data_IF_735084816391
#
_entry.id   IF_735084816391
#
_cell.length_a   1.000
_cell.length_b   1.000
_cell.length_c   1.000
_cell.angle_alpha   90.00
_cell.angle_beta   90.00
_cell.angle_gamma   90.00
#
_symmetry.space_group_name_H-M   'P 1'
#
loop_
_entity.id
_entity.type
_entity.pdbx_description
1 polymer ?
#
# COMPACT_ATOMS: atom_id res chain seq x y z
N UNK A 1 -2.94 13.31 -18.02
CA UNK A 1 -4.07 13.02 -17.54
C UNK A 1 -4.54 11.91 -16.95
N UNK A 2 -3.70 11.78 -15.46
CA UNK A 2 -3.38 10.30 -14.86
C UNK A 2 -3.67 9.82 -13.57
N UNK A 3 -4.24 11.13 -12.32
CA UNK A 3 -4.74 10.50 -11.36
C UNK A 3 -6.30 10.43 -11.22
N UNK A 4 -6.69 11.25 -12.21
CA UNK A 4 -8.23 11.52 -11.62
C UNK A 4 -9.31 10.10 -12.17
N UNK A 5 -8.56 9.37 -13.37
CA UNK A 5 -9.78 8.00 -13.22
C UNK A 5 -9.18 6.86 -12.51
N UNK A 6 -7.95 6.66 -11.65
CA UNK A 6 -7.63 5.80 -10.68
C UNK A 6 -7.90 5.93 -9.35
N UNK A 7 -8.50 7.10 -8.86
CA UNK A 7 -9.42 7.84 -7.66
C UNK A 7 -11.10 7.43 -8.04
N UNK A 8 -11.20 7.14 -9.11
CA UNK A 8 -12.70 7.15 -9.36
C UNK A 8 -12.91 5.42 -9.15
N UNK A 9 -12.29 4.68 -9.45
CA UNK A 9 -12.67 3.20 -9.25
C UNK A 9 -12.50 2.89 -8.13
N UNK A 10 -11.89 3.09 -6.89
CA UNK A 10 -11.47 2.70 -5.25
C UNK A 10 -12.69 3.07 -4.90
N UNK A 11 -12.83 4.48 -4.81
CA UNK A 11 -14.04 5.21 -4.62
C UNK A 11 -15.18 5.53 -5.12
N UNK A 12 -15.47 4.38 -6.16
CA UNK A 12 -16.63 3.56 -6.30
C UNK A 12 -16.87 2.15 -6.21
N UNK A 13 -15.81 1.41 -6.00
CA UNK A 13 -15.87 0.32 -4.84
C UNK A 13 -16.35 0.33 -3.66
N UNK A 14 -15.98 1.12 -3.02
CA UNK A 14 -16.40 1.52 -1.41
C UNK A 14 -17.72 1.93 -1.91
N UNK A 15 -18.42 3.06 -2.62
CA UNK A 15 -19.70 3.24 -3.02
C UNK A 15 -20.52 2.44 -3.18
N UNK A 16 -20.01 1.15 -4.35
CA UNK A 16 -20.90 0.10 -4.50
C UNK A 16 -21.41 -1.04 -3.11
N UNK A 17 -20.01 -1.01 -2.15
CA UNK A 17 -20.35 -1.84 -1.06
C UNK A 17 -21.32 -0.92 0.54
N UNK A 18 -21.00 0.45 0.54
CA UNK A 18 -21.60 0.86 1.07
C UNK A 18 -23.35 1.59 0.38
N UNK A 19 -23.64 1.34 -0.76
CA UNK A 19 -24.86 1.07 -1.02
C UNK A 19 -25.69 2.36 -1.66
N UNK A 20 -24.30 3.08 -2.04
CA UNK A 20 -24.35 4.64 -2.43
C UNK A 20 -24.80 4.04 -4.39
N UNK A 21 -23.93 3.51 -4.76
CA UNK A 21 -24.40 2.84 -6.04
C UNK A 21 -24.94 1.76 -6.43
N UNK A 22 -25.22 0.80 -7.31
CA UNK A 22 -25.72 -0.08 -7.88
C UNK A 22 -24.69 -0.82 -8.68
N UNK A 23 -24.50 -2.08 -8.25
CA UNK A 23 -23.65 -2.71 -9.39
C UNK A 23 -24.42 -2.98 -10.83
N UNK A 24 -23.64 -2.91 -11.47
CA UNK A 24 -24.04 -3.51 -13.23
C UNK A 24 -24.60 -4.85 -13.48
N UNK A 25 -23.46 -5.70 -12.73
CA UNK A 25 -23.76 -7.26 -12.55
C UNK A 25 -23.54 -7.95 -11.09
N UNK A 26 -23.00 -9.05 -10.59
CA UNK A 26 -22.60 -9.21 -9.16
C UNK A 26 -23.28 -9.20 -8.29
N UNK A 27 -22.85 -9.98 -7.21
CA UNK A 27 -23.34 -9.86 -5.75
C UNK A 27 -22.61 -9.42 -4.75
N UNK A 28 -23.17 -8.46 -3.96
CA UNK A 28 -22.18 -7.83 -2.98
C UNK A 28 -22.90 -8.65 -1.33
N UNK A 29 -21.77 -9.35 -0.61
CA UNK A 29 -22.33 -10.12 0.81
C UNK A 29 -21.27 -9.18 1.45
N UNK A 30 -21.89 -9.05 2.72
CA UNK A 30 -21.35 -8.61 4.03
C UNK A 30 -22.18 -9.65 5.08
N UNK A 31 -20.88 -10.29 5.88
CA UNK A 31 -21.52 -11.30 6.94
C UNK A 31 -21.98 -12.28 6.49
N UNK A 32 -21.72 -12.76 4.99
CA UNK A 32 -22.75 -13.66 4.93
C UNK A 32 -24.15 -13.08 4.09
N UNK A 33 -24.64 -12.51 4.53
CA UNK A 33 -25.59 -11.43 3.65
C UNK A 33 -25.72 -11.20 2.41
N UNK A 34 -26.52 -11.06 1.47
CA UNK A 34 -26.59 -10.59 -0.03
C UNK A 34 -27.58 -9.04 0.43
N UNK A 35 -26.53 -8.10 0.45
CA UNK A 35 -26.85 -6.37 0.14
C UNK A 35 -26.93 -5.91 -0.81
N UNK A 36 -27.23 -6.81 -1.85
CA UNK A 36 -26.73 -6.19 -3.50
C UNK A 36 -27.40 -4.66 -3.45
N UNK A 37 -29.26 -5.13 -3.24
CA UNK A 37 -30.06 -4.12 -3.42
C UNK A 37 -30.55 -3.64 -2.36
N UNK A 38 -29.78 -3.90 -0.83
CA UNK A 38 -30.19 -2.81 0.37
C UNK A 38 -29.75 -1.54 0.23
N UNK A 39 -30.31 -0.69 1.11
CA UNK A 39 -30.45 0.74 1.04
C UNK A 39 -28.62 0.52 2.13
N UNK A 40 -28.05 2.23 2.36
CA UNK A 40 -26.93 2.01 3.02
C UNK A 40 -26.93 1.90 4.42
N UNK A 41 -27.94 2.30 5.25
CA UNK A 41 -28.93 2.18 6.57
C UNK A 41 -29.00 0.68 6.91
N UNK A 42 -28.98 -0.29 5.73
CA UNK A 42 -29.55 -1.44 6.03
C UNK A 42 -27.87 -2.58 5.98
N UNK A 43 -26.79 -2.34 5.73
CA UNK A 43 -25.93 -2.50 5.51
C UNK A 43 -24.93 -3.46 6.44
N UNK A 44 -25.46 -2.65 7.83
CA UNK A 44 -24.60 -2.68 8.84
C UNK A 44 -23.02 -2.19 8.87
N UNK A 45 -23.11 -1.35 8.43
CA UNK A 45 -21.52 -0.69 7.89
C UNK A 45 -21.23 0.73 8.44
N UNK A 46 -19.78 0.72 9.06
CA UNK A 46 -19.84 1.90 9.79
C UNK A 46 -18.90 3.02 8.38
N UNK A 47 -18.86 4.19 8.51
CA UNK A 47 -18.36 4.83 6.92
C UNK A 47 -17.53 5.79 8.14
N UNK A 48 -16.30 6.43 7.67
CA UNK A 48 -15.17 7.35 7.70
C UNK A 48 -14.95 7.96 6.81
N UNK A 49 -15.46 9.27 6.97
CA UNK A 49 -14.95 10.22 5.77
C UNK A 49 -13.83 10.89 6.14
N UNK A 50 -13.17 11.88 5.02
CA UNK A 50 -12.31 12.53 5.03
C UNK A 50 -12.33 13.85 5.90
N UNK A 51 -13.33 14.30 5.82
CA UNK A 51 -14.08 15.74 6.55
C UNK A 51 -13.88 14.79 8.13
N UNK A 52 -14.17 13.29 8.47
CA UNK A 52 -14.97 13.06 9.43
C UNK A 52 -15.97 13.10 10.28
N UNK A 53 -16.97 14.33 9.13
CA UNK A 53 -18.63 13.95 9.20
C UNK A 53 -19.03 14.22 10.56
N UNK A 54 -18.86 15.12 11.47
CA UNK A 54 -18.71 14.88 13.07
C UNK A 54 -19.92 16.41 12.83
N UNK A 55 -20.99 16.12 13.70
CA UNK A 55 -21.97 17.18 13.89
C UNK A 55 -21.65 18.16 14.55
N UNK A 56 -21.37 19.04 14.35
CA UNK A 56 -20.94 20.63 14.87
C UNK A 56 -21.56 20.73 15.99
N UNK A 57 -23.13 20.34 15.74
CA UNK A 57 -23.89 20.91 16.97
C UNK A 57 -23.86 20.19 17.95
N UNK A 58 -23.45 19.30 17.92
CA UNK A 58 -23.36 18.06 19.10
C UNK A 58 -22.17 17.72 19.96
N UNK A 59 -22.21 17.27 21.75
CA UNK A 59 -21.28 17.50 22.08
C UNK A 59 -20.25 15.69 21.59
N UNK A 60 -19.41 15.71 21.67
CA UNK A 60 -18.57 14.23 21.50
C UNK A 60 -19.51 12.92 21.66
N UNK A 61 -20.26 13.48 23.33
CA UNK A 61 -20.80 11.68 23.41
C UNK A 61 -22.04 11.98 22.88
N UNK A 62 -22.29 13.20 22.60
CA UNK A 62 -23.31 12.83 21.45
C UNK A 62 -23.40 12.46 19.74
N UNK A 63 -22.19 12.87 19.35
CA UNK A 63 -22.26 12.30 18.22
C UNK A 63 -21.45 10.72 18.20
N UNK A 64 -21.03 10.31 19.18
CA UNK A 64 -20.98 8.65 19.26
C UNK A 64 -22.36 8.10 19.80
N UNK A 65 -22.85 8.84 20.63
CA UNK A 65 -24.11 7.73 20.46
C UNK A 65 -25.26 8.02 19.46
N UNK A 66 -24.96 9.00 18.75
CA UNK A 66 -26.05 8.98 17.40
C UNK A 66 -25.98 7.67 17.09
N UNK A 67 -25.33 6.98 16.38
CA UNK A 67 -25.70 5.78 15.65
C UNK A 67 -26.53 4.34 16.44
N UNK A 68 -26.21 4.57 17.92
CA UNK A 68 -26.89 3.92 19.01
C UNK A 68 -28.27 4.18 18.85
N UNK A 69 -28.43 5.71 19.06
CA UNK A 69 -30.01 6.40 18.88
C UNK A 69 -30.90 5.83 17.78
N UNK A 70 -30.28 5.76 16.96
CA UNK A 70 -30.75 5.56 15.39
C UNK A 70 -31.28 3.99 15.65
N UNK A 71 -30.46 3.07 16.39
CA UNK A 71 -30.66 1.56 16.09
C UNK A 71 -31.58 1.22 17.72
N UNK A 72 -32.49 2.48 18.21
CA UNK A 72 -33.41 1.91 19.35
C UNK A 72 -32.24 1.34 20.78
N UNK A 73 -31.25 1.72 20.81
CA UNK A 73 -30.32 1.05 21.78
C UNK A 73 -31.01 2.02 22.97
N UNK A 74 -31.03 0.82 23.96
CA UNK A 74 -31.80 2.17 25.50
C UNK A 74 -30.42 2.69 25.63
N UNK A 75 -31.00 3.65 26.80
CA UNK A 75 -30.02 4.93 27.35
C UNK A 75 -29.22 4.60 28.26
N UNK A 76 -29.64 3.83 28.84
CA UNK A 76 -28.20 2.63 30.01
C UNK A 76 -27.46 2.22 29.09
N UNK A 77 -27.78 1.41 28.17
CA UNK A 77 -26.55 0.73 27.10
C UNK A 77 -25.67 1.63 26.34
N UNK A 78 -26.81 2.52 25.69
CA UNK A 78 -25.65 3.65 25.57
C UNK A 78 -24.00 4.74 25.89
N UNK A 79 -25.22 4.96 27.41
CA UNK A 79 -23.84 5.35 27.71
C UNK A 79 -22.80 4.58 28.15
N UNK A 80 -22.84 3.13 28.85
CA UNK A 80 -21.93 1.91 29.05
C UNK A 80 -21.05 2.05 27.65
N UNK A 81 -21.91 2.08 26.16
CA UNK A 81 -21.11 2.36 25.05
C UNK A 81 -19.89 3.34 24.67
N UNK A 82 -20.71 4.31 25.16
CA UNK A 82 -20.04 5.75 24.88
C UNK A 82 -18.99 5.90 25.77
N UNK A 83 -18.57 5.41 27.41
CA UNK A 83 -17.73 5.86 28.10
C UNK A 83 -16.87 4.57 27.95
N UNK A 84 -17.04 3.58 27.55
CA UNK A 84 -16.25 2.30 26.61
C UNK A 84 -15.23 2.31 25.38
N UNK A 85 -16.23 3.04 24.73
CA UNK A 85 -15.30 3.49 23.11
C UNK A 85 -15.05 4.85 23.70
N UNK A 86 -14.79 5.67 24.13
CA UNK A 86 -13.96 6.96 25.05
C UNK A 86 -12.52 6.52 25.71
N UNK A 87 -12.63 5.60 26.30
CA UNK A 87 -11.67 4.85 26.85
C UNK A 87 -10.72 3.98 25.53
N UNK A 88 -11.16 3.67 25.25
CA UNK A 88 -10.79 2.86 24.47
C UNK A 88 -9.72 3.49 22.97
N UNK A 89 -10.66 4.72 22.63
CA UNK A 89 -9.90 6.06 22.07
C UNK A 89 -8.98 6.43 22.83
N UNK A 90 -8.61 6.79 24.30
CA UNK A 90 -7.94 7.24 25.16
C UNK A 90 -8.27 8.46 25.14
N UNK A 91 -9.69 9.16 25.29
CA UNK A 91 -10.49 10.44 25.22
C UNK A 91 -11.19 10.27 26.21
N UNK A 92 -11.18 9.74 27.42
CA UNK A 92 -12.61 10.17 28.25
C UNK A 92 -12.75 11.42 28.57
N UNK A 93 -11.93 12.07 28.84
CA UNK A 93 -12.03 13.79 29.21
C UNK A 93 -12.77 14.95 28.48
N UNK A 94 -13.28 14.08 27.00
CA UNK A 94 -13.34 15.20 26.31
C UNK A 94 -14.84 15.46 25.55
N UNK A 95 -15.45 14.42 26.73
CA UNK A 95 -17.27 13.42 26.29
C UNK A 95 -18.04 14.61 26.23
N UNK A 96 -18.13 16.08 26.68
CA UNK A 96 -19.04 16.98 26.88
C UNK A 96 -18.38 18.13 26.09
N UNK A 97 -17.46 18.23 25.36
CA UNK A 97 -16.64 19.16 24.27
C UNK A 97 -17.30 19.07 22.67
N UNK A 98 -17.22 20.43 21.71
CA UNK A 98 -17.89 19.98 20.98
C UNK A 98 -16.69 19.85 19.84
N UNK A 99 -16.91 19.69 18.75
CA UNK A 99 -16.28 18.84 17.70
C UNK A 99 -14.57 19.98 17.74
N UNK A 100 -15.17 21.53 17.18
CA UNK A 100 -14.04 22.70 17.17
C UNK A 100 -13.22 22.70 18.14
N UNK A 101 -13.59 21.99 19.41
CA UNK A 101 -12.85 22.16 20.55
C UNK A 101 -11.89 21.08 20.55
N UNK A 102 -11.82 20.31 19.40
CA UNK A 102 -10.94 18.96 19.24
C UNK A 102 -9.25 19.68 18.34
N UNK A 103 -8.13 18.67 18.59
CA UNK A 103 -7.64 18.60 17.72
C UNK A 103 -7.79 17.83 16.22
N UNK A 104 -7.35 17.99 14.93
CA UNK A 104 -7.61 17.05 14.20
C UNK A 104 -7.60 15.74 14.48
N UNK A 105 -6.37 15.36 15.24
CA UNK A 105 -6.03 13.81 15.23
C UNK A 105 -7.19 13.55 16.12
N UNK A 106 -7.89 14.36 17.21
CA UNK A 106 -8.63 14.27 18.55
C UNK A 106 -10.08 14.02 17.09
N UNK A 107 -10.75 14.61 16.65
CA UNK A 107 -11.52 14.67 15.50
C UNK A 107 -11.46 13.17 15.11
N UNK A 108 -10.50 13.00 14.66
CA UNK A 108 -10.21 11.62 13.57
C UNK A 108 -10.49 10.09 14.51
N UNK A 109 -9.93 10.72 16.38
CA UNK A 109 -10.43 9.23 17.19
C UNK A 109 -11.95 9.14 17.20
N UNK A 110 -12.55 10.59 17.42
CA UNK A 110 -14.01 10.72 17.82
C UNK A 110 -14.39 10.06 16.40
N UNK A 111 -14.64 10.47 15.36
CA UNK A 111 -15.24 9.89 14.11
C UNK A 111 -15.00 8.37 14.30
N UNK A 112 -13.69 8.05 13.99
CA UNK A 112 -13.62 6.39 14.57
C UNK A 112 -14.62 5.66 15.62
N UNK A 113 -14.21 6.33 16.92
CA UNK A 113 -14.93 5.64 17.97
C UNK A 113 -17.15 5.88 17.59
N UNK A 114 -16.86 6.75 16.50
CA UNK A 114 -19.16 6.79 16.75
C UNK A 114 -18.89 5.67 15.63
N UNK A 115 -17.72 5.36 14.22
CA UNK A 115 -18.38 4.20 13.70
C UNK A 115 -18.01 3.05 14.20
N UNK A 116 -17.65 2.96 15.50
CA UNK A 116 -17.11 1.55 16.05
C UNK A 116 -18.09 0.94 17.76
N UNK A 117 -18.81 2.15 17.68
CA UNK A 117 -19.52 1.97 18.99
C UNK A 117 -20.74 1.10 19.25
N UNK A 118 -21.04 0.97 17.42
CA UNK A 118 -22.11 -0.24 17.51
C UNK A 118 -21.65 -1.59 17.04
N UNK A 119 -20.62 -1.61 16.91
CA UNK A 119 -19.72 -2.81 16.65
C UNK A 119 -20.56 -3.21 15.29
N UNK A 120 -20.20 -2.41 14.08
CA UNK A 120 -20.60 -2.82 12.78
C UNK A 120 -19.67 -4.01 12.21
N UNK A 121 -20.36 -4.80 11.12
CA UNK A 121 -19.52 -6.20 10.33
C UNK A 121 -18.22 -5.34 9.44
N UNK A 122 -18.33 -4.27 8.85
CA UNK A 122 -17.26 -3.39 8.26
C UNK A 122 -17.36 -1.89 8.43
N UNK A 123 -15.75 -1.47 8.82
CA UNK A 123 -15.57 -0.05 8.56
C UNK A 123 -15.25 -0.11 7.26
N UNK A 124 -15.55 1.07 6.87
CA UNK A 124 -14.96 2.02 5.07
C UNK A 124 -14.22 3.04 5.62
N UNK A 125 -13.56 3.31 5.43
CA UNK A 125 -12.33 4.74 5.21
C UNK A 125 -12.14 5.06 3.87
N UNK A 126 -12.53 5.93 2.98
CA UNK A 126 -11.83 6.58 2.20
C UNK A 126 -10.59 7.71 1.93
N UNK A 127 -9.63 7.43 2.17
CA UNK A 127 -8.32 8.19 2.12
C UNK A 127 -8.32 8.88 3.59
N UNK A 128 -8.89 8.60 4.97
CA UNK A 128 -9.21 9.12 6.22
C UNK A 128 -8.21 9.80 6.70
N UNK A 129 -6.61 9.97 5.93
CA UNK A 129 -5.11 10.57 6.36
C UNK A 129 -5.05 11.80 5.91
N UNK A 130 -5.80 11.61 4.40
CA UNK A 130 -4.63 12.27 3.17
C UNK A 130 -5.01 14.00 3.83
N UNK A 131 -5.52 14.39 4.49
CA UNK A 131 -5.45 15.62 4.70
C UNK A 131 -4.16 16.38 5.70
N UNK A 132 -4.16 15.33 6.23
CA UNK A 132 -3.28 15.30 8.05
C UNK A 132 -1.75 15.66 7.48
N UNK A 133 -0.73 16.54 7.91
CA UNK A 133 0.41 16.47 7.97
C UNK A 133 1.43 15.21 8.29
N UNK A 134 2.29 14.54 8.54
CA UNK A 134 3.31 13.63 8.13
C UNK A 134 3.30 12.78 9.30
N UNK A 135 3.93 14.11 10.73
CA UNK A 135 3.64 13.53 11.52
C UNK A 135 2.50 12.54 12.42
N UNK A 136 1.19 13.74 12.39
CA UNK A 136 -0.21 13.65 12.66
C UNK A 136 -0.57 12.25 12.12
N UNK A 137 -0.25 12.14 10.35
CA UNK A 137 -0.18 11.20 9.73
C UNK A 137 0.49 10.00 10.42
N UNK A 138 1.54 9.62 10.34
CA UNK A 138 2.25 8.46 11.13
C UNK A 138 1.38 7.95 12.78
N UNK A 139 1.34 9.06 13.58
CA UNK A 139 0.90 9.01 14.53
C UNK A 139 -0.56 8.20 14.61
N UNK A 140 -1.73 8.87 13.47
CA UNK A 140 -3.20 8.15 13.33
C UNK A 140 -2.63 6.85 12.92
N UNK A 141 -1.80 6.16 12.02
CA UNK A 141 -1.57 5.30 11.54
C UNK A 141 -1.66 4.29 12.57
N UNK A 142 -0.28 4.44 13.17
CA UNK A 142 -0.52 3.59 14.26
C UNK A 142 -1.63 3.38 15.53
N UNK A 143 -2.39 4.54 15.65
CA UNK A 143 -3.73 4.39 16.60
C UNK A 143 -4.48 3.96 15.91
N UNK A 144 -5.22 4.00 14.58
CA UNK A 144 -5.98 2.93 13.62
C UNK A 144 -5.50 1.24 13.95
N UNK A 145 -4.30 0.95 13.56
CA UNK A 145 -3.66 -0.01 13.17
C UNK A 145 -4.12 -0.68 15.46
N UNK A 146 -4.01 -0.17 16.35
CA UNK A 146 -4.25 -0.47 17.63
C UNK A 146 -5.22 -0.79 17.84
N UNK A 147 -5.95 0.26 17.49
CA UNK A 147 -7.91 0.00 17.86
C UNK A 147 -8.47 -0.80 16.79
N UNK A 148 -7.72 -1.21 15.65
CA UNK A 148 -8.30 -2.63 14.63
C UNK A 148 -8.09 -3.93 15.72
N UNK A 149 -6.87 -3.81 15.95
CA UNK A 149 -6.47 -5.27 16.75
C UNK A 149 -6.97 -5.55 17.81
N UNK A 150 -7.52 -4.70 18.70
CA UNK A 150 -8.35 -4.49 19.92
C UNK A 150 -9.61 -4.78 19.82
N UNK A 151 -10.24 -4.36 19.16
CA UNK A 151 -11.94 -4.34 18.29
C UNK A 151 -11.92 -5.75 17.06
N UNK A 152 -11.03 -5.85 16.18
CA UNK A 152 -11.16 -7.50 15.32
C UNK A 152 -11.76 -7.39 14.61
N UNK A 153 -12.67 -5.85 14.25
CA UNK A 153 -13.62 -5.52 13.08
C UNK A 153 -12.81 -5.42 11.99
N UNK A 154 -13.63 -6.01 10.57
CA UNK A 154 -13.07 -6.03 9.12
C UNK A 154 -12.83 -4.33 8.65
N UNK A 155 -11.90 -3.77 8.61
CA UNK A 155 -11.76 -2.19 8.21
C UNK A 155 -11.58 -2.83 6.36
N UNK A 156 -12.32 -1.99 5.22
CA UNK A 156 -11.17 -2.00 4.35
C UNK A 156 -11.18 -0.37 4.47
N UNK A 157 -9.89 -0.20 3.86
CA UNK A 157 -9.17 1.22 4.07
C UNK A 157 -8.90 1.43 2.34
N UNK A 158 -8.98 2.36 2.02
CA UNK A 158 -8.70 3.28 0.65
C UNK A 158 -7.69 4.31 0.47
N UNK A 159 -6.49 3.94 0.19
CA UNK A 159 -5.58 5.23 -0.38
C UNK A 159 -5.04 5.01 -1.26
N UNK A 160 -4.52 6.83 -1.60
CA UNK A 160 -3.39 6.03 -2.87
C UNK A 160 -2.04 6.50 -2.67
N UNK A 161 -1.33 6.33 -0.78
CA UNK A 161 -0.30 6.42 -0.29
C UNK A 161 0.43 5.02 -0.17
N UNK A 162 1.42 4.52 -0.76
CA UNK A 162 1.81 3.03 -0.67
C UNK A 162 2.48 2.78 0.17
N UNK A 163 2.69 4.00 0.92
CA UNK A 163 3.63 3.98 2.57
C UNK A 163 2.06 3.68 3.51
N UNK A 164 1.04 4.04 3.14
CA UNK A 164 -0.24 3.84 4.07
C UNK A 164 -0.71 2.65 3.95
N UNK A 165 -0.90 1.92 2.95
CA UNK A 165 -1.18 0.43 2.17
C UNK A 165 -0.39 -0.47 2.52
N UNK A 166 1.31 -0.46 2.41
CA UNK A 166 1.90 -1.30 3.00
C UNK A 166 2.15 -1.30 4.73
N UNK A 167 1.52 -0.37 4.84
CA UNK A 167 1.95 -0.08 7.09
C UNK A 167 0.75 -0.80 7.75
N UNK A 168 -0.80 -0.12 7.42
CA UNK A 168 -1.67 -0.18 7.88
C UNK A 168 -2.36 -1.25 7.04
N UNK A 169 -2.07 -2.54 6.18
CA UNK A 169 -3.12 -3.33 5.48
C UNK A 169 -2.75 -5.06 6.35
N UNK A 170 -3.53 -5.20 6.39
CA UNK A 170 -3.19 -7.09 6.47
C UNK A 170 -2.78 -7.37 5.08
N UNK A 171 -3.76 -6.89 4.71
CA UNK A 171 -3.70 -7.70 2.52
C UNK A 171 -4.21 -6.51 1.91
N UNK A 172 -3.55 -6.10 0.75
CA UNK A 172 -3.55 -4.92 -0.11
C UNK A 172 -4.68 -5.60 -1.47
N UNK A 173 -5.28 -4.94 -2.20
CA UNK A 173 -5.71 -4.82 -3.29
C UNK A 173 -5.24 -4.09 -3.85
N UNK A 174 -4.20 -4.33 -5.02
CA UNK A 174 -3.57 -3.48 -6.06
C UNK A 174 -4.60 -2.97 -7.46
N UNK A 175 -5.44 -1.88 -7.45
CA UNK A 175 -6.12 -1.89 -8.94
C UNK A 175 -5.41 -1.06 -10.13
N UNK A 176 -5.84 -1.44 -11.33
CA UNK A 176 -5.15 -0.72 -12.06
C UNK A 176 -6.32 -0.56 -13.10
N UNK A 177 -6.78 0.75 -13.66
CA UNK A 177 -7.69 0.61 -14.97
C UNK A 177 -9.09 -0.24 -14.73
N UNK A 178 -9.47 -0.26 -13.23
CA UNK A 178 -11.38 -0.94 -12.89
C UNK A 178 -10.51 -2.95 -12.67
N UNK A 179 -9.63 -2.90 -12.77
CA UNK A 179 -9.37 -4.59 -12.68
C UNK A 179 -7.72 -4.51 -11.15
N UNK A 180 -7.82 -5.81 -10.51
CA UNK A 180 -7.60 -6.53 -9.46
C UNK A 180 -5.96 -6.74 -10.43
N UNK A 181 -4.82 -5.93 -10.44
CA UNK A 181 -3.83 -6.18 -10.29
C UNK A 181 -3.28 -7.39 -9.64
N UNK A 182 -2.93 -7.28 -8.63
CA UNK A 182 -2.43 -8.15 -7.27
C UNK A 182 -3.13 -7.90 -6.33
N UNK A 183 -3.78 -9.44 -5.51
CA UNK A 183 -3.81 -9.31 -4.14
C UNK A 183 -3.18 -9.98 -3.06
N UNK A 184 -2.79 -9.89 -1.94
CA UNK A 184 -1.39 -10.51 -1.27
C UNK A 184 -1.43 -9.54 -0.24
N UNK A 185 -0.20 -10.04 1.33
CA UNK A 185 0.25 -9.58 2.02
C UNK A 185 1.16 -7.99 1.05
N UNK A 186 1.37 -7.38 2.56
CA UNK A 186 2.16 -6.08 1.71
C UNK A 186 3.85 -6.91 1.29
N UNK A 187 4.39 -7.83 2.28
CA UNK A 187 5.51 -8.68 1.78
C UNK A 187 5.48 -9.07 0.24
N UNK A 188 4.58 -10.21 -0.31
CA UNK A 188 4.19 -10.94 -1.58
C UNK A 188 4.06 -9.67 -2.43
N UNK A 189 3.16 -8.33 -2.19
CA UNK A 189 3.47 -7.84 -3.71
C UNK A 189 4.78 -6.47 -3.55
N UNK A 190 5.49 -6.31 -2.17
CA UNK A 190 6.72 -5.96 -2.16
C UNK A 190 8.25 -7.22 -2.76
N UNK A 191 7.83 -8.23 -2.57
CA UNK A 191 9.11 -9.41 -2.58
C UNK A 191 8.65 -9.89 -3.94
N UNK A 192 7.15 -10.28 -4.13
CA UNK A 192 7.08 -11.36 -5.07
C UNK A 192 5.75 -10.62 -6.45
N UNK A 193 6.19 -9.86 -6.90
CA UNK A 193 4.89 -8.97 -7.35
C UNK A 193 4.67 -10.14 -8.62
N UNK A 194 3.37 -10.08 -9.36
CA UNK A 194 3.46 -10.64 -10.67
C UNK A 194 3.29 -10.09 -12.10
N UNK A 195 3.24 -8.51 -12.02
CA UNK A 195 3.40 -7.63 -13.15
C UNK A 195 4.42 -6.70 -12.92
N UNK A 196 4.97 -6.32 -13.81
CA UNK A 196 5.97 -5.23 -14.35
C UNK A 196 5.46 -4.08 -13.40
N UNK A 197 4.04 -3.44 -13.72
CA UNK A 197 3.26 -2.68 -13.22
C UNK A 197 2.84 -3.05 -11.46
N UNK A 198 2.99 -3.94 -10.99
CA UNK A 198 2.79 -4.02 -9.49
C UNK A 198 4.28 -3.70 -8.88
N UNK A 199 5.18 -4.38 -9.55
CA UNK A 199 6.71 -4.12 -9.20
C UNK A 199 7.27 -2.35 -9.09
N UNK A 200 6.79 -1.72 -10.22
CA UNK A 200 6.88 -0.43 -10.09
C UNK A 200 5.85 0.70 -9.45
N UNK A 201 4.76 -0.40 -8.83
CA UNK A 201 3.92 0.77 -8.63
C UNK A 201 4.01 0.81 -7.15
N UNK A 202 4.61 -0.69 -6.49
CA UNK A 202 4.62 -0.52 -5.34
C UNK A 202 6.22 -0.58 -4.57
N UNK A 203 6.50 0.77 -4.95
CA UNK A 203 7.92 1.39 -4.04
C UNK A 203 8.91 1.29 -5.42
N UNK A 204 9.87 1.58 -4.92
CA UNK A 204 11.22 1.34 -6.16
C UNK A 204 11.87 0.10 -6.20
N UNK A 205 11.78 0.44 -8.02
CA UNK A 205 12.32 -0.93 -8.37
C UNK A 205 13.59 -0.61 -9.43
N UNK A 206 14.45 -1.59 -9.58
CA UNK A 206 15.36 -1.88 -10.94
C UNK A 206 14.79 -3.13 -11.90
N UNK A 207 14.06 -2.16 -12.77
CA UNK A 207 13.53 -4.17 -14.17
C UNK A 207 14.48 -3.44 -15.07
N UNK A 208 14.67 -4.97 -15.28
CA UNK A 208 15.71 -4.81 -16.42
C UNK A 208 15.22 -6.12 -17.14
N UNK A 209 15.48 -5.27 -18.69
CA UNK A 209 14.78 -5.95 -19.20
C UNK A 209 15.69 -7.53 -19.82
N UNK A 210 15.21 -8.12 -20.09
CA UNK A 210 16.48 -9.96 -20.44
C UNK A 210 15.16 -10.72 -21.27
N UNK A 211 16.65 -11.63 -21.80
CA UNK A 211 15.85 -12.77 -22.26
C UNK A 211 16.20 -14.68 -21.67
N UNK A 212 15.18 -15.18 -21.31
CA UNK A 212 15.38 -16.43 -20.91
C UNK A 212 15.94 -17.47 -21.28
N UNK A 213 17.31 -17.95 -20.84
CA UNK A 213 18.32 -18.96 -21.43
C UNK A 213 17.58 -20.31 -21.21
N UNK A 214 17.42 -20.69 -20.11
CA UNK A 214 17.50 -21.62 -19.14
C UNK A 214 16.22 -21.62 -18.16
N UNK A 215 15.50 -22.99 -17.41
CA UNK A 215 14.42 -22.61 -16.30
C UNK A 215 14.42 -23.88 -15.72
N UNK A 216 15.44 -23.78 -14.69
CA UNK A 216 15.50 -24.87 -13.83
C UNK A 216 15.04 -24.93 -12.10
N UNK A 217 14.41 -26.17 -11.70
CA UNK A 217 14.50 -26.05 -10.13
C UNK A 217 13.48 -24.69 -10.00
N UNK A 218 13.05 -23.54 -10.55
CA UNK A 218 12.55 -22.44 -10.12
C UNK A 218 13.67 -21.40 -10.25
N UNK A 219 14.89 -21.59 -10.18
CA UNK A 219 15.66 -20.84 -11.01
C UNK A 219 15.38 -20.18 -12.60
N UNK A 220 15.52 -19.43 -13.00
CA UNK A 220 15.67 -18.63 -13.95
C UNK A 220 16.54 -17.90 -14.62
N UNK A 221 17.62 -18.64 -15.73
CA UNK A 221 18.94 -17.87 -16.38
C UNK A 221 18.38 -17.11 -17.02
N UNK A 222 19.33 -15.87 -16.90
CA UNK A 222 18.87 -14.55 -18.50
C UNK A 222 20.06 -14.16 -18.83
N UNK A 223 19.98 -13.62 -20.20
CA UNK A 223 21.03 -12.98 -20.61
C UNK A 223 20.00 -11.31 -20.54
N UNK A 224 20.55 -10.32 -20.71
CA UNK A 224 19.74 -9.03 -21.07
C UNK A 224 20.09 -8.28 -22.46
N UNK A 225 19.10 -8.12 -22.68
CA UNK A 225 18.66 -7.66 -24.02
C UNK A 225 19.37 -6.58 -24.53
N UNK A 226 20.55 -6.89 -24.66
CA UNK A 226 21.54 -5.95 -25.40
C UNK A 226 22.34 -5.44 -24.65
N UNK A 227 22.59 -5.76 -23.65
CA UNK A 227 23.78 -5.84 -22.62
C UNK A 227 24.72 -7.36 -22.75
N UNK A 228 25.91 -6.79 -22.24
CA UNK A 228 26.86 -8.27 -22.41
C UNK A 228 26.23 -8.28 -20.89
N UNK A 229 26.11 -10.26 -20.76
CA UNK A 229 25.92 -10.65 -19.60
C UNK A 229 24.84 -11.24 -19.24
N UNK A 230 24.20 -11.63 -18.13
CA UNK A 230 23.18 -12.60 -17.40
C UNK A 230 23.14 -12.65 -16.12
N UNK A 231 22.60 -13.31 -15.71
CA UNK A 231 22.46 -13.50 -13.91
C UNK A 231 20.91 -14.74 -14.33
N UNK A 232 20.79 -15.01 -12.81
CA UNK A 232 19.69 -16.36 -12.28
C UNK A 232 18.59 -15.04 -11.37
N UNK A 233 17.28 -15.48 -11.60
CA UNK A 233 16.54 -15.05 -10.70
C UNK A 233 15.39 -15.78 -10.16
N UNK A 234 14.66 -15.91 -9.46
CA UNK A 234 13.90 -16.25 -9.16
C UNK A 234 12.24 -16.36 -9.93
N UNK A 235 11.45 -17.48 -10.16
CA UNK A 235 10.21 -16.99 -10.31
C UNK A 235 9.78 -16.79 -9.77
N UNK A 236 8.57 -15.35 -10.15
CA UNK A 236 7.38 -15.29 -9.54
C UNK A 236 6.18 -16.09 -9.55
N UNK A 237 6.49 -17.45 -9.97
CA UNK A 237 5.44 -18.71 -9.71
C UNK A 237 4.72 -18.84 -11.15
N UNK A 238 4.30 -17.37 -12.34
CA UNK A 238 4.00 -17.44 -13.48
C UNK A 238 5.25 -18.44 -14.43
N UNK A 239 4.50 -19.11 -15.17
CA UNK A 239 4.71 -19.93 -16.33
C UNK A 239 5.91 -18.91 -17.26
N UNK A 240 7.46 -19.55 -17.27
CA UNK A 240 8.44 -18.62 -18.29
C UNK A 240 8.70 -19.89 -18.79
N UNK A 241 9.23 -19.23 -19.96
CA UNK A 241 9.76 -20.47 -21.17
C UNK A 241 10.64 -20.12 -21.40
N UNK A 242 12.22 -20.95 -22.35
CA UNK A 242 13.34 -20.62 -22.41
C UNK A 242 13.14 -19.31 -23.75
N UNK A 243 13.88 -18.96 -24.07
CA UNK A 243 13.42 -17.46 -25.05
C UNK A 243 12.66 -16.49 -24.86
N UNK A 244 11.63 -16.93 -23.99
CA UNK A 244 10.86 -15.62 -23.90
C UNK A 244 11.43 -14.16 -23.26
N UNK A 245 10.71 -13.48 -23.55
CA UNK A 245 11.05 -11.73 -22.61
C UNK A 245 10.81 -11.78 -21.47
N UNK A 246 11.37 -10.90 -20.61
CA UNK A 246 11.22 -11.38 -19.23
C UNK A 246 11.34 -9.66 -18.35
N UNK A 247 11.02 -8.70 -17.71
CA UNK A 247 11.79 -8.21 -16.99
C UNK A 247 12.50 -8.93 -15.21
N UNK A 248 13.60 -8.50 -14.90
CA UNK A 248 14.15 -8.73 -13.76
C UNK A 248 13.77 -7.64 -13.01
N UNK A 249 13.06 -7.93 -12.28
CA UNK A 249 13.02 -6.99 -10.64
C UNK A 249 14.15 -7.23 -9.47
N UNK A 250 14.54 -6.23 -9.37
CA UNK A 250 15.44 -5.94 -8.42
C UNK A 250 15.08 -5.02 -7.49
N UNK A 251 14.84 -4.61 -6.16
CA UNK A 251 14.92 -3.82 -5.00
C UNK A 251 16.39 -2.70 -5.03
N UNK A 252 15.93 -1.51 -5.24
CA UNK A 252 16.93 -1.05 -4.83
C UNK A 252 18.08 -1.10 -3.78
N UNK A 253 17.53 -1.85 -2.33
CA UNK A 253 18.32 -2.30 -1.55
C UNK A 253 18.81 -3.67 -1.90
N UNK A 254 18.71 -4.19 -2.65
CA UNK A 254 19.30 -5.65 -3.07
C UNK A 254 20.63 -5.59 -3.99
N UNK A 255 20.59 -3.93 -3.94
CA UNK A 255 21.56 -4.05 -5.31
C UNK A 255 23.05 -3.40 -4.32
N UNK A 256 24.02 -3.71 -4.68
CA UNK A 256 25.15 -3.06 -4.09
C UNK A 256 26.66 -2.77 -5.00
N UNK A 257 27.26 -2.30 -4.73
CA UNK A 257 28.58 -2.17 -5.39
C UNK A 257 29.34 -3.58 -5.31
N UNK A 258 29.90 -3.52 -6.12
CA UNK A 258 30.38 -5.02 -6.21
C UNK A 258 31.70 -5.27 -5.48
N UNK A 259 31.79 -6.03 -4.43
CA UNK A 259 33.48 -6.01 -4.05
C UNK A 259 34.16 -7.76 -4.53
N UNK A 260 35.13 -7.92 -3.92
CA UNK A 260 36.17 -9.14 -4.44
C UNK A 260 35.27 -10.33 -3.67
N UNK A 261 34.33 -10.43 -2.83
CA UNK A 261 33.68 -11.66 -2.56
C UNK A 261 32.82 -12.43 -3.14
N UNK A 262 32.65 -11.16 -4.17
CA UNK A 262 30.74 -11.10 -4.99
C UNK A 262 31.05 -12.11 -6.27
N UNK A 263 31.88 -13.02 -6.34
CA UNK A 263 32.03 -13.80 -8.02
C UNK A 263 31.15 -14.66 -8.29
N UNK A 264 30.56 -15.44 -7.31
CA UNK A 264 29.32 -15.88 -7.93
C UNK A 264 27.59 -14.89 -7.84
N UNK A 265 27.53 -14.01 -7.32
CA UNK A 265 26.92 -12.79 -7.59
C UNK A 265 26.04 -12.36 -9.25
N UNK A 266 24.87 -11.94 -9.28
CA UNK A 266 24.59 -11.54 -10.82
C UNK A 266 25.07 -10.28 -10.87
N UNK A 267 25.46 -9.87 -11.72
CA UNK A 267 26.92 -8.31 -12.44
C UNK A 267 26.01 -7.76 -13.22
N UNK A 268 26.23 -6.38 -13.17
CA UNK A 268 25.71 -5.16 -14.19
C UNK A 268 26.80 -4.16 -14.27
N UNK A 269 27.42 -3.84 -15.28
CA UNK A 269 28.33 -2.27 -15.38
C UNK A 269 27.22 -1.22 -15.52
N UNK A 270 27.63 -0.10 -14.83
CA UNK A 270 26.70 1.25 -14.74
C UNK A 270 27.92 1.88 -14.43
N UNK A 271 27.15 3.63 -14.73
CA UNK A 271 27.96 5.04 -14.54
C UNK A 271 27.08 5.82 -13.35
N UNK A 272 27.55 5.81 -12.75
CA UNK A 272 27.41 6.67 -11.52
C UNK A 272 26.77 8.46 -12.33
N UNK A 273 25.33 8.41 -12.19
CA UNK A 273 25.10 9.61 -12.42
C UNK A 273 24.56 10.84 -11.63
N UNK A 274 24.34 10.52 -10.33
CA UNK A 274 23.74 11.49 -9.02
C UNK A 274 23.98 10.43 -8.21
N UNK A 275 23.88 11.25 -7.05
CA UNK A 275 23.81 10.74 -5.42
C UNK A 275 23.27 12.06 -4.66
N UNK A 276 22.28 11.20 -3.49
CA UNK A 276 21.23 11.63 -3.37
C UNK A 276 21.29 11.58 -1.65
N UNK A 277 21.39 12.54 -0.71
CA UNK A 277 21.19 11.68 0.85
C UNK A 277 19.90 12.01 1.31
N UNK A 278 18.97 11.27 1.62
CA UNK A 278 17.39 11.40 2.47
C UNK A 278 17.48 10.47 4.09
N UNK A 279 18.63 11.43 4.57
CA UNK A 279 18.60 10.73 5.87
C UNK A 279 19.59 9.32 6.04
N UNK A 280 18.74 8.67 6.77
CA UNK A 280 19.24 7.41 7.19
C UNK A 280 19.63 6.78 5.96
N UNK A 281 19.41 6.88 4.50
CA UNK A 281 19.89 6.40 3.50
C UNK A 281 20.23 6.77 2.72
N UNK A 282 21.16 6.64 1.61
CA UNK A 282 21.41 7.62 0.65
C UNK A 282 21.17 6.51 -1.01
N UNK A 283 20.80 7.46 -1.86
CA UNK A 283 20.12 6.89 -3.02
C UNK A 283 21.68 6.84 -4.21
N UNK A 284 22.15 6.13 -4.94
CA UNK A 284 23.07 6.28 -5.98
C UNK A 284 22.10 6.19 -7.38
N UNK A 285 22.23 7.36 -7.89
CA UNK A 285 21.33 7.17 -9.52
C UNK A 285 22.79 6.68 -10.90
N UNK A 286 22.59 5.55 -11.49
CA UNK A 286 23.21 4.77 -12.24
C UNK A 286 22.74 4.71 -13.75
N UNK A 287 23.86 4.59 -14.57
CA UNK A 287 23.38 4.69 -16.11
C UNK A 287 24.08 3.46 -16.40
N UNK A 288 23.49 2.09 -16.74
CA UNK A 288 23.75 1.03 -18.19
C UNK A 288 23.62 1.49 -18.90
N UNK A 289 24.41 0.30 -20.04
CA UNK A 289 24.40 0.52 -20.92
C UNK A 289 22.62 0.57 -21.64
N UNK A 290 22.29 1.60 -22.86
CA UNK A 290 21.56 1.68 -23.66
C UNK A 290 20.75 2.66 -22.72
N UNK A 291 20.98 3.11 -21.68
CA UNK A 291 20.74 4.52 -20.79
C UNK A 291 19.47 3.73 -19.92
N UNK A 292 19.96 2.82 -19.74
CA UNK A 292 18.97 1.74 -18.57
C UNK A 292 19.17 2.59 -17.43
N UNK A 293 18.51 2.92 -16.71
CA UNK A 293 18.50 3.66 -15.29
C UNK A 293 17.99 3.00 -14.07
N UNK A 294 19.42 2.91 -13.12
CA UNK A 294 19.53 1.98 -12.19
C UNK A 294 19.41 3.01 -10.90
N UNK A 295 19.09 2.58 -9.57
CA UNK A 295 18.58 3.13 -8.25
C UNK A 295 19.53 2.15 -7.63
N UNK A 296 20.37 2.56 -6.92
CA UNK A 296 20.78 1.56 -5.55
C UNK A 296 20.30 2.72 -3.72
N UNK A 297 19.81 1.76 -3.44
CA UNK A 297 19.80 2.32 -1.51
C UNK A 297 20.39 1.78 -0.61
N UNK A 298 21.36 2.47 -0.12
CA UNK A 298 22.11 2.03 1.14
C UNK A 298 21.83 2.89 2.20
N UNK A 299 22.69 2.40 3.46
CA UNK A 299 22.52 2.97 4.78
C UNK A 299 23.56 4.16 4.46
N UNK A 300 23.32 5.25 4.67
CA UNK A 300 23.97 6.56 4.57
C UNK A 300 25.33 6.36 5.82
N UNK A 301 26.57 6.39 5.22
CA UNK A 301 27.77 6.06 5.75
C UNK A 301 28.62 7.79 5.75
N UNK A 302 28.82 8.23 7.42
CA UNK A 302 29.24 9.57 7.22
C UNK A 302 30.80 9.19 6.87
N UNK A 303 31.40 7.95 6.67
CA UNK A 303 33.19 7.42 6.63
C UNK A 303 33.52 7.29 5.12
N UNK A 304 32.76 7.22 3.62
CA UNK A 304 32.76 6.79 2.83
C UNK A 304 33.71 7.78 2.16
N UNK A 305 34.87 7.61 1.09
CA UNK A 305 34.82 8.55 0.13
C UNK A 305 33.69 8.82 -0.49
N UNK A 306 33.33 10.27 -1.05
CA UNK A 306 32.16 10.37 -1.81
C UNK A 306 32.70 9.85 -3.00
N UNK A 307 31.58 8.77 -3.35
CA UNK A 307 31.54 8.39 -4.85
C UNK A 307 31.36 9.56 -5.95
N UNK A 308 32.26 9.60 -7.16
CA UNK A 308 32.28 11.26 -7.90
C UNK A 308 31.37 10.48 -9.16
N UNK A 309 30.63 11.45 -9.55
CA UNK A 309 29.76 11.29 -10.98
C UNK A 309 30.47 10.93 -12.29
N UNK A 310 30.28 10.10 -12.90
CA UNK A 310 31.13 9.50 -14.39
C UNK A 310 31.57 8.33 -13.27
N UNK A 311 31.96 7.94 -12.22
CA UNK A 311 32.37 6.77 -11.96
C UNK A 311 32.04 5.44 -12.55
N UNK A 312 32.73 4.68 -13.24
CA UNK A 312 32.29 3.44 -13.34
C UNK A 312 31.98 2.20 -12.52
N UNK A 313 31.06 1.66 -12.25
CA UNK A 313 30.99 0.97 -10.80
C UNK A 313 30.69 -0.64 -11.71
N UNK A 314 31.06 -1.35 -10.84
CA UNK A 314 30.20 -2.90 -10.77
C UNK A 314 29.13 -3.13 -10.19
N UNK A 315 28.52 -2.98 -10.32
CA UNK A 315 26.78 -3.48 -9.47
C UNK A 315 26.94 -5.01 -9.17
N UNK A 316 26.44 -5.54 -8.06
CA UNK A 316 26.27 -6.84 -7.48
C UNK A 316 24.87 -7.05 -7.25
N UNK A 317 24.50 -8.53 -6.75
CA UNK A 317 23.24 -8.68 -6.30
C UNK A 317 22.75 -10.21 -5.67
N UNK A 318 22.07 -10.96 -5.33
CA UNK A 318 22.10 -12.19 -5.20
C UNK A 318 20.84 -12.65 -5.93
N UNK A 319 20.76 -14.16 -6.27
CA UNK A 319 20.16 -14.31 -7.20
C UNK A 319 18.64 -14.62 -7.09
N UNK A 320 18.40 -14.80 -5.40
CA UNK A 320 17.55 -14.68 -4.33
C UNK A 320 16.52 -13.39 -4.38
N UNK A 321 17.35 -12.17 -4.72
CA UNK A 321 16.95 -10.64 -4.45
C UNK A 321 16.04 -10.65 -6.02
N UNK A 322 16.34 -11.14 -7.08
CA UNK A 322 16.29 -10.77 -8.18
C UNK A 322 14.81 -11.65 -8.92
N UNK A 323 14.09 -11.35 -9.25
CA UNK A 323 12.24 -11.66 -9.40
C UNK A 323 11.95 -11.77 -11.02
N UNK A 324 12.24 -12.54 -11.64
CA UNK A 324 12.02 -12.67 -12.64
C UNK A 324 10.42 -12.81 -13.24
N UNK A 325 10.06 -11.67 -14.03
CA UNK A 325 8.57 -11.31 -14.37
C UNK A 325 8.44 -11.43 -15.67
N UNK A 326 7.47 -12.22 -16.08
CA UNK A 326 7.27 -12.26 -17.36
C UNK A 326 6.06 -11.03 -18.42
N UNK A 327 6.68 -10.85 -19.21
CA UNK A 327 6.36 -9.82 -20.26
C UNK A 327 5.22 -10.08 -20.74
N UNK A 328 3.90 -9.09 -20.02
CA UNK A 328 2.64 -9.60 -20.10
C UNK A 328 2.38 -9.17 -22.56
N UNK A 329 1.93 -10.01 -22.84
CA UNK A 329 1.87 -10.13 -24.46
C UNK A 329 0.91 -9.22 -24.76
N UNK A 330 0.76 -8.10 -24.03
CA UNK A 330 -0.15 -7.10 -24.55
C UNK A 330 0.18 -5.62 -23.84
N UNK A 331 1.55 -5.50 -24.04
CA UNK A 331 2.14 -4.14 -23.71
C UNK A 331 2.13 -3.35 -24.40
N UNK A 332 2.00 -2.96 -26.06
CA UNK A 332 2.17 -1.84 -26.51
C UNK A 332 0.23 -1.39 -26.86
N UNK A 333 -0.34 -0.60 -26.55
CA UNK A 333 -1.10 0.62 -26.67
C UNK A 333 -1.58 1.01 -25.75
N UNK A 334 -0.58 2.70 -25.91
CA UNK A 334 -0.88 3.85 -25.21
C UNK A 334 -1.70 4.43 -26.40
#
# INVERSE_FOLDING_TARGET
MTNRNILECKTTLLSLIAGLLQPDDGNIYIGGIDVTNKAPYERDIGVVFQNYALFPHMTVAENIAFPLKMRKVSAHEMQQAVARILELVELPHVADRFPRELSGGQQQRIALARCMVYRPSIILMDEPLGALDKKLRNQMQLEIKRIHRELGTTILYVTHDQEEAMTMSDRICLMNGGKIEQLGTPIELYFCPQTAFVADFIGESNLLPARVSQVAGGAVHFNFNGMSGGGIATSNGKPITPGSHIEVMIRPQHLHVSTESDLNENRIEAILTDFVVTGATSKSYLSAPRNTQLIIAELTQGHRSPRLQGEKLTLSWNAADAIAIPQDPMGIEV
#
